data_IF_545352966925
#
_entry.id   IF_545352966925
#
_cell.length_a   1.000
_cell.length_b   1.000
_cell.length_c   1.000
_cell.angle_alpha   90.00
_cell.angle_beta   90.00
_cell.angle_gamma   90.00
#
_symmetry.space_group_name_H-M   'P 1'
#
loop_
_entity.id
_entity.type
_entity.pdbx_description
1 polymer ?
#
# COMPACT_ATOMS: atom_id res chain seq x y z
N UNK A 1 10.76 21.27 -16.91
CA UNK A 1 10.80 20.19 -18.00
C UNK A 1 12.42 19.71 -18.24
N UNK A 2 12.85 18.20 -17.55
CA UNK A 2 13.85 17.81 -17.87
C UNK A 2 14.01 17.05 -18.64
N UNK A 3 14.85 17.09 -19.81
CA UNK A 3 14.29 15.54 -20.50
C UNK A 3 14.98 14.39 -19.56
N UNK A 4 13.79 13.36 -19.51
CA UNK A 4 13.79 11.75 -19.39
C UNK A 4 14.54 11.42 -19.69
N UNK A 5 15.55 10.80 -19.71
CA UNK A 5 16.80 9.76 -20.90
C UNK A 5 15.68 8.42 -20.55
N UNK A 6 15.40 8.10 -22.55
CA UNK A 6 14.27 6.60 -22.44
C UNK A 6 15.43 5.49 -22.24
N UNK A 7 14.50 4.53 -22.01
CA UNK A 7 15.09 3.11 -21.78
C UNK A 7 16.58 2.48 -22.15
N UNK A 8 16.62 3.47 -23.73
CA UNK A 8 17.68 2.62 -24.64
C UNK A 8 18.77 3.64 -23.97
N UNK A 9 18.72 5.06 -23.83
CA UNK A 9 19.73 5.60 -23.38
C UNK A 9 20.01 5.30 -22.14
N UNK A 10 19.34 4.87 -21.32
CA UNK A 10 19.87 4.58 -19.80
C UNK A 10 20.66 3.29 -20.00
N UNK A 11 20.15 2.09 -20.36
CA UNK A 11 21.31 0.97 -20.71
C UNK A 11 22.10 1.26 -21.62
N UNK A 12 22.55 2.11 -22.49
CA UNK A 12 23.50 2.40 -23.02
C UNK A 12 24.71 2.86 -22.21
N UNK A 13 24.15 4.29 -21.10
CA UNK A 13 24.81 4.47 -20.07
C UNK A 13 25.19 3.52 -19.23
N UNK A 14 24.70 2.70 -18.83
CA UNK A 14 24.92 1.69 -17.73
C UNK A 14 25.97 0.48 -18.73
N UNK A 15 25.72 -0.06 -19.53
CA UNK A 15 27.14 -0.76 -20.37
C UNK A 15 28.54 0.21 -20.13
N UNK A 16 28.36 1.19 -20.65
CA UNK A 16 29.69 2.32 -20.65
C UNK A 16 30.23 2.31 -19.42
N UNK A 17 28.90 2.53 -18.45
CA UNK A 17 29.54 2.58 -16.79
C UNK A 17 30.05 1.15 -16.10
N UNK A 18 29.75 0.50 -16.22
CA UNK A 18 30.33 -1.19 -16.07
C UNK A 18 31.62 -1.37 -16.69
N UNK A 19 31.86 -1.38 -18.43
CA UNK A 19 32.86 -1.38 -19.02
C UNK A 19 33.69 0.10 -18.32
N UNK A 20 33.92 0.74 -17.93
CA UNK A 20 34.25 1.53 -17.11
C UNK A 20 34.84 1.52 -16.12
N UNK A 21 34.19 0.29 -15.50
CA UNK A 21 34.61 -0.17 -14.00
C UNK A 21 34.00 1.04 -12.73
N UNK A 22 33.05 2.03 -13.58
CA UNK A 22 32.52 2.91 -12.63
C UNK A 22 30.92 2.56 -11.75
N UNK A 23 30.95 1.91 -10.64
CA UNK A 23 30.47 0.53 -9.76
C UNK A 23 29.05 1.62 -9.25
N UNK A 24 29.42 2.88 -8.60
CA UNK A 24 28.54 4.20 -8.54
C UNK A 24 27.49 4.48 -9.54
N UNK A 25 28.04 4.89 -10.53
CA UNK A 25 27.40 4.96 -11.87
C UNK A 25 26.58 4.06 -12.07
N UNK A 26 26.88 2.80 -12.19
CA UNK A 26 25.88 1.80 -12.64
C UNK A 26 24.65 1.60 -11.84
N UNK A 27 25.07 2.02 -10.66
CA UNK A 27 23.58 2.41 -9.39
C UNK A 27 23.33 3.42 -9.68
N UNK A 28 23.42 4.56 -9.85
CA UNK A 28 22.48 5.52 -10.06
C UNK A 28 21.76 5.47 -11.55
N UNK A 29 22.36 4.37 -12.42
CA UNK A 29 21.46 4.40 -13.55
C UNK A 29 20.25 3.03 -13.54
N UNK A 30 20.95 2.68 -12.70
CA UNK A 30 20.28 1.38 -12.38
C UNK A 30 18.98 2.01 -11.50
N UNK A 31 19.04 2.74 -10.25
CA UNK A 31 17.75 3.86 -10.02
C UNK A 31 17.14 4.81 -11.08
N UNK A 32 17.97 5.18 -11.83
CA UNK A 32 17.25 5.83 -12.80
C UNK A 32 16.42 5.07 -13.89
N UNK A 33 16.76 3.64 -14.00
CA UNK A 33 15.94 2.77 -15.22
C UNK A 33 14.69 2.16 -14.41
N UNK A 34 14.91 1.80 -12.89
CA UNK A 34 13.78 1.49 -12.13
C UNK A 34 12.84 2.93 -11.97
N UNK A 35 13.00 4.37 -11.65
CA UNK A 35 12.25 5.01 -11.99
C UNK A 35 11.55 5.70 -12.74
N UNK A 36 12.52 4.98 -14.53
CA UNK A 36 12.02 5.56 -15.58
C UNK A 36 10.75 4.50 -16.53
N UNK A 37 11.09 3.19 -16.27
CA UNK A 37 10.25 1.79 -16.60
C UNK A 37 9.87 0.72 -15.90
N UNK A 38 8.51 0.55 -15.84
CA UNK A 38 8.23 -0.19 -14.49
C UNK A 38 8.82 -2.24 -15.24
N UNK A 39 9.21 -2.10 -16.25
CA UNK A 39 9.92 -3.52 -17.01
C UNK A 39 10.77 -2.80 -18.09
N UNK A 40 11.71 -4.16 -17.96
CA UNK A 40 12.44 -3.55 -19.37
C UNK A 40 12.82 -4.50 -20.34
N UNK A 41 13.42 -4.24 -21.64
CA UNK A 41 13.01 -4.66 -22.99
C UNK A 41 14.18 -5.92 -22.62
N UNK A 42 13.95 -7.17 -23.37
CA UNK A 42 14.92 -7.91 -23.68
C UNK A 42 16.49 -7.52 -23.93
N UNK A 43 16.82 -6.65 -24.62
CA UNK A 43 17.84 -6.01 -25.06
C UNK A 43 18.48 -5.08 -23.97
N UNK A 44 17.35 -4.77 -22.57
CA UNK A 44 18.43 -4.43 -21.47
C UNK A 44 18.14 -5.20 -20.41
N UNK A 45 17.59 -6.07 -20.56
CA UNK A 45 18.08 -7.65 -19.87
C UNK A 45 19.04 -7.90 -20.20
N UNK A 46 19.41 -8.38 -20.98
CA UNK A 46 20.45 -8.64 -21.86
C UNK A 46 22.15 -7.88 -21.33
N UNK A 47 21.98 -6.37 -21.16
CA UNK A 47 23.12 -5.67 -21.02
C UNK A 47 22.83 -5.68 -19.23
N UNK A 48 21.70 -5.90 -18.65
CA UNK A 48 21.91 -5.97 -17.39
C UNK A 48 22.73 -7.46 -16.61
N UNK A 49 22.32 -8.20 -17.54
CA UNK A 49 22.83 -9.52 -17.53
C UNK A 49 24.59 -9.37 -17.63
N UNK A 50 25.13 -8.76 -18.55
CA UNK A 50 26.02 -8.75 -19.04
C UNK A 50 27.31 -7.92 -18.14
N UNK A 51 26.52 -6.83 -17.68
CA UNK A 51 26.92 -5.93 -16.40
C UNK A 51 27.60 -6.89 -15.30
N UNK A 52 26.42 -7.73 -14.97
CA UNK A 52 26.64 -8.39 -13.90
C UNK A 52 27.25 -9.57 -13.70
N UNK A 53 27.54 -10.37 -14.72
CA UNK A 53 28.54 -10.94 -14.98
C UNK A 53 29.71 -10.87 -15.21
N UNK A 54 30.30 -9.78 -15.72
CA UNK A 54 31.37 -9.50 -16.47
C UNK A 54 32.76 -9.36 -14.95
N UNK A 55 33.74 -10.10 -15.58
CA UNK A 55 35.25 -9.98 -14.87
C UNK A 55 35.18 -8.78 -14.14
N UNK A 56 35.12 -8.35 -12.84
CA UNK A 56 35.36 -6.97 -12.26
C UNK A 56 33.98 -6.40 -11.90
N UNK A 57 32.89 -7.16 -11.65
CA UNK A 57 31.62 -6.88 -10.96
C UNK A 57 31.43 -6.98 -9.42
N UNK A 58 32.20 -7.97 -8.64
CA UNK A 58 32.47 -8.00 -8.03
C UNK A 58 33.60 -7.43 -6.94
N UNK A 59 34.38 -6.51 -7.51
CA UNK A 59 35.07 -5.41 -7.15
C UNK A 59 34.60 -3.81 -7.02
N UNK A 60 34.03 -3.58 -8.42
CA UNK A 60 32.81 -2.37 -8.68
C UNK A 60 31.91 -2.22 -7.91
N UNK A 61 31.10 -3.25 -7.99
CA UNK A 61 30.02 -3.36 -7.07
C UNK A 61 30.02 -3.45 -5.76
N UNK A 62 31.40 -3.42 -5.25
CA UNK A 62 31.75 -3.59 -4.01
C UNK A 62 30.33 -3.09 -2.62
N UNK A 63 29.73 -3.29 -1.89
CA UNK A 63 28.93 -2.98 -1.18
C UNK A 63 29.52 -2.95 0.13
N UNK A 64 28.52 -1.39 1.07
CA UNK A 64 28.64 -0.98 2.27
C UNK A 64 27.94 -2.50 3.02
N UNK A 65 28.15 -2.62 4.18
CA UNK A 65 27.47 -3.50 5.32
C UNK A 65 26.82 -2.36 5.93
N UNK A 66 25.52 -2.56 6.06
CA UNK A 66 24.60 -1.45 6.60
C UNK A 66 23.49 -2.78 7.59
N UNK A 67 23.35 -1.79 9.32
CA UNK A 67 22.32 -2.24 9.82
C UNK A 67 21.08 -2.58 9.62
N UNK A 68 20.66 -3.69 9.38
CA UNK A 68 19.50 -4.33 8.99
C UNK A 68 18.09 -3.09 8.70
N UNK A 69 18.12 -3.02 9.95
CA UNK A 69 17.28 -1.98 10.60
C UNK A 69 16.92 -0.66 10.11
N UNK A 70 18.09 -0.15 9.49
CA UNK A 70 18.50 1.48 8.75
C UNK A 70 18.18 0.82 6.96
N UNK A 71 18.39 -0.46 6.54
CA UNK A 71 18.25 -0.30 5.18
C UNK A 71 16.38 -0.80 5.11
N UNK A 72 15.60 -1.45 6.61
CA UNK A 72 14.56 -1.83 6.29
C UNK A 72 13.64 -0.42 6.53
N UNK A 73 13.90 0.62 7.39
CA UNK A 73 13.54 2.02 7.24
C UNK A 73 13.64 2.67 6.14
N UNK A 74 14.69 2.45 5.63
CA UNK A 74 15.06 3.40 4.02
C UNK A 74 14.00 2.66 3.05
N UNK A 75 14.23 1.24 3.12
CA UNK A 75 12.57 0.91 2.58
C UNK A 75 11.66 1.36 2.64
N UNK A 76 11.27 1.35 3.76
CA UNK A 76 9.42 1.85 4.38
C UNK A 76 9.02 3.09 3.86
N UNK A 77 10.23 4.48 4.09
CA UNK A 77 10.43 5.85 3.43
C UNK A 77 10.06 5.83 1.97
N UNK A 78 11.05 5.11 1.22
CA UNK A 78 10.65 4.72 0.01
C UNK A 78 9.64 4.59 -0.51
N UNK A 79 8.03 4.02 -0.51
CA UNK A 79 7.20 3.28 -0.56
C UNK A 79 7.34 1.53 -0.02
N UNK A 80 8.56 0.97 0.05
CA UNK A 80 8.53 -0.51 -0.58
C UNK A 80 9.78 -0.60 -2.12
N UNK A 81 10.39 -1.73 -1.61
CA UNK A 81 10.73 -1.95 -2.85
C UNK A 81 11.92 -1.97 -3.55
N UNK A 82 12.50 -0.88 -2.74
CA UNK A 82 14.01 -0.25 -2.86
C UNK A 82 14.69 0.56 -1.63
N UNK A 83 15.98 0.54 -1.25
CA UNK A 83 16.49 1.59 -0.13
C UNK A 83 17.22 2.59 -0.86
N UNK A 84 17.81 2.53 -2.14
CA UNK A 84 18.62 3.78 -2.45
C UNK A 84 20.02 3.83 -1.84
N UNK A 85 20.68 3.25 -1.27
CA UNK A 85 21.84 3.30 -0.16
C UNK A 85 22.79 3.10 -1.06
N UNK A 86 22.79 2.42 -2.52
CA UNK A 86 23.75 1.57 -3.26
C UNK A 86 24.54 0.31 -2.73
N UNK A 87 25.22 -0.22 -3.53
CA UNK A 87 25.37 -1.74 -3.49
C UNK A 87 25.83 -2.40 -2.00
N UNK A 88 25.14 -3.63 -1.98
CA UNK A 88 25.39 -4.34 -0.52
C UNK A 88 25.82 -5.35 -0.26
N UNK A 89 26.68 -5.50 0.23
CA UNK A 89 26.95 -7.34 0.59
C UNK A 89 28.86 -7.45 -0.51
N UNK A 90 29.25 -8.54 -0.47
CA UNK A 90 30.75 -9.07 -0.84
C UNK A 90 30.24 -9.75 -1.74
N UNK A 91 31.11 -10.16 -2.66
CA UNK A 91 31.41 -11.31 -3.49
C UNK A 91 30.85 -11.44 -4.58
N UNK A 92 30.96 -12.95 -5.52
CA UNK A 92 30.22 -13.21 -6.86
C UNK A 92 28.68 -12.61 -6.96
N UNK A 93 28.32 -11.59 -8.08
CA UNK A 93 26.98 -12.07 -8.50
C UNK A 93 26.63 -12.79 -9.11
N UNK A 94 24.96 -13.63 -8.50
CA UNK A 94 24.69 -14.86 -9.11
C UNK A 94 23.56 -13.98 -9.46
N UNK A 95 23.10 -14.35 -11.10
CA UNK A 95 22.09 -13.96 -12.31
C UNK A 95 21.60 -14.99 -12.53
N UNK A 96 20.42 -14.93 -12.69
CA UNK A 96 19.23 -16.05 -12.97
C UNK A 96 18.00 -15.74 -13.28
N UNK A 97 17.89 -15.75 -14.40
CA UNK A 97 16.55 -16.12 -15.50
C UNK A 97 15.26 -16.78 -14.67
N UNK A 98 13.70 -16.44 -14.19
CA UNK A 98 13.21 -17.16 -13.99
C UNK A 98 11.57 -16.84 -13.27
N UNK A 99 10.61 -16.99 -12.96
CA UNK A 99 9.17 -16.71 -12.56
C UNK A 99 9.32 -16.01 -11.14
N UNK A 100 8.17 -15.32 -11.12
CA UNK A 100 7.45 -15.10 -9.55
C UNK A 100 6.45 -15.97 -9.22
N UNK A 101 6.53 -16.56 -8.62
CA UNK A 101 4.84 -16.96 -7.98
C UNK A 101 3.93 -16.04 -7.66
N UNK A 102 2.47 -16.26 -7.54
CA UNK A 102 1.33 -15.45 -7.52
C UNK A 102 1.40 -14.96 -5.95
N UNK A 103 1.78 -15.21 -5.65
CA UNK A 103 2.05 -14.91 -4.04
C UNK A 103 3.25 -13.99 -3.90
N UNK A 104 4.02 -13.61 -4.71
CA UNK A 104 5.16 -12.86 -5.16
C UNK A 104 6.75 -13.64 -5.26
N UNK A 105 6.30 -14.74 -4.44
CA UNK A 105 7.85 -15.19 -3.97
C UNK A 105 9.14 -15.46 -5.02
N UNK A 106 9.98 -14.79 -5.35
CA UNK A 106 10.97 -15.02 -6.93
C UNK A 106 11.78 -17.13 -6.83
N UNK A 107 10.95 -17.52 -7.85
CA UNK A 107 11.37 -19.09 -8.05
C UNK A 107 13.31 -19.13 -7.98
N UNK A 108 13.97 -18.48 -7.79
CA UNK A 108 15.26 -18.34 -8.19
C UNK A 108 15.76 -18.34 -6.87
N UNK A 109 15.64 -17.00 -5.96
CA UNK A 109 16.14 -17.16 -5.11
C UNK A 109 15.28 -16.94 -3.26
N UNK A 110 14.33 -16.99 -3.54
CA UNK A 110 13.08 -17.62 -2.71
C UNK A 110 12.83 -16.23 -2.20
N UNK A 111 13.08 -15.26 -2.58
CA UNK A 111 12.88 -13.55 -1.72
C UNK A 111 11.47 -13.18 -1.94
N UNK A 112 10.66 -12.75 -0.97
CA UNK A 112 9.54 -11.98 -1.88
C UNK A 112 9.63 -10.74 -2.10
N UNK A 113 8.93 -10.71 -3.27
CA UNK A 113 9.02 -9.05 -3.88
C UNK A 113 7.64 -8.26 -3.13
N UNK A 114 8.32 -7.35 -2.92
CA UNK A 114 7.50 -6.35 -2.32
C UNK A 114 6.24 -5.32 -2.41
N UNK A 115 5.14 -5.34 -2.22
CA UNK A 115 4.05 -4.31 -2.30
C UNK A 115 4.31 -2.92 -2.52
N UNK A 116 5.16 -2.63 -3.60
CA UNK A 116 5.51 -1.26 -4.12
C UNK A 116 4.53 -0.43 -4.24
N UNK A 117 4.10 0.60 -2.94
CA UNK A 117 3.63 2.07 -2.36
C UNK A 117 4.43 3.01 -3.22
N UNK A 118 3.85 4.04 -3.16
CA UNK A 118 4.80 5.93 -2.96
C UNK A 118 5.44 5.83 -1.89
N UNK A 119 6.70 6.64 -2.07
CA UNK A 119 7.61 7.39 -0.79
C UNK A 119 6.86 8.61 -0.32
N UNK A 120 6.97 8.39 1.08
CA UNK A 120 6.54 9.85 2.08
C UNK A 120 6.07 10.76 1.67
N UNK A 121 7.39 11.23 1.27
CA UNK A 121 6.96 12.67 0.48
C UNK A 121 6.29 13.04 -0.24
N UNK A 122 6.34 11.79 -1.45
CA UNK A 122 5.65 11.50 -2.88
C UNK A 122 3.80 11.68 -2.01
N UNK A 123 3.88 10.91 -1.10
CA UNK A 123 2.29 10.82 -0.94
C UNK A 123 1.96 11.86 0.06
N UNK A 124 2.66 12.73 0.64
CA UNK A 124 2.65 13.55 1.33
C UNK A 124 2.13 15.23 0.38
N UNK A 125 2.61 14.90 -0.39
CA UNK A 125 2.56 15.60 -1.35
C UNK A 125 1.45 15.82 -2.11
N UNK A 126 0.85 14.28 -2.44
CA UNK A 126 -0.08 14.19 -3.20
C UNK A 126 -1.44 14.28 -1.90
N UNK A 127 -1.67 13.83 -0.86
CA UNK A 127 -2.60 14.63 -0.15
C UNK A 127 -2.42 15.82 0.10
N UNK A 128 -1.66 16.78 -0.12
CA UNK A 128 -1.52 18.25 -0.10
C UNK A 128 -2.71 18.58 -1.70
N UNK A 129 -1.89 17.97 -2.30
CA UNK A 129 -2.49 18.17 -3.69
C UNK A 129 -4.39 17.75 -3.65
N UNK A 130 -4.49 16.80 -3.22
CA UNK A 130 -5.75 16.24 -3.12
C UNK A 130 -6.80 17.58 -2.11
N UNK A 131 -5.78 17.74 -1.18
CA UNK A 131 -6.71 18.93 -0.13
C UNK A 131 -6.62 20.15 -0.94
N UNK A 132 -5.79 20.71 -1.70
CA UNK A 132 -6.13 21.83 -2.33
C UNK A 132 -7.06 22.45 -3.01
N UNK A 133 -7.56 20.88 -4.25
CA UNK A 133 -8.14 21.18 -5.04
C UNK A 133 -9.56 20.67 -5.14
N UNK A 134 -9.46 19.92 -2.82
CA UNK A 134 -11.00 19.62 -2.46
C UNK A 134 -11.18 20.72 -2.04
N UNK A 135 -10.06 22.13 -1.35
CA UNK A 135 -10.60 23.25 -0.94
C UNK A 135 -10.96 24.48 -1.71
N UNK A 136 -10.49 24.35 -3.18
CA UNK A 136 -10.78 25.36 -4.07
C UNK A 136 -12.37 25.07 -4.68
N UNK A 137 -12.99 23.94 -4.15
CA UNK A 137 -14.06 23.53 -4.85
C UNK A 137 -15.20 23.19 -3.56
N UNK A 138 -15.01 22.53 -2.53
CA UNK A 138 -15.69 22.86 -1.12
C UNK A 138 -15.64 23.65 -0.54
N UNK A 139 -16.70 23.84 0.60
CA UNK A 139 -16.99 25.05 1.35
C UNK A 139 -15.46 24.90 2.41
N UNK A 140 -13.99 25.49 2.16
CA UNK A 140 -13.02 25.55 3.34
C UNK A 140 -13.13 24.93 4.62
N UNK A 141 -14.01 25.62 5.49
CA UNK A 141 -13.99 24.93 6.90
C UNK A 141 -14.74 23.50 6.75
N UNK A 142 -15.26 23.06 6.02
CA UNK A 142 -15.89 21.72 6.51
C UNK A 142 -14.93 21.07 5.98
N UNK A 143 -13.93 21.28 4.73
CA UNK A 143 -12.87 19.73 4.48
C UNK A 143 -12.19 20.37 5.69
N UNK A 144 -11.62 21.48 6.21
CA UNK A 144 -10.54 21.69 7.12
C UNK A 144 -10.99 20.57 8.72
N UNK A 145 -12.57 21.29 9.04
CA UNK A 145 -12.89 20.28 9.73
C UNK A 145 -12.51 18.92 9.43
N UNK A 146 -12.79 18.02 8.38
CA UNK A 146 -12.95 16.81 8.57
C UNK A 146 -11.11 16.15 8.28
N UNK A 147 -10.10 17.13 7.99
CA UNK A 147 -9.10 16.78 8.20
C UNK A 147 -8.51 16.83 9.75
N UNK A 148 -9.25 17.58 10.71
CA UNK A 148 -8.85 17.88 11.87
C UNK A 148 -9.27 16.81 12.77
N UNK A 149 -10.44 15.98 12.12
CA UNK A 149 -11.49 15.11 12.65
C UNK A 149 -10.50 13.69 12.02
N UNK A 150 -9.89 13.78 10.94
CA UNK A 150 -9.27 12.48 10.71
C UNK A 150 -8.15 12.61 11.30
N UNK A 151 -7.37 13.34 11.82
CA UNK A 151 -5.84 13.35 12.17
C UNK A 151 -6.22 13.07 13.47
N UNK A 152 -6.88 13.14 14.42
CA UNK A 152 -7.53 12.53 15.97
C UNK A 152 -7.84 11.17 15.68
N UNK A 153 -8.29 10.55 14.55
CA UNK A 153 -8.88 8.94 14.66
C UNK A 153 -8.07 8.16 13.30
N UNK A 154 -6.51 8.28 13.20
CA UNK A 154 -5.78 8.14 12.54
C UNK A 154 -5.50 6.56 12.03
N UNK A 155 -6.12 5.45 12.81
CA UNK A 155 -5.67 3.71 13.08
C UNK A 155 -6.78 3.24 11.93
N UNK A 156 -7.53 3.85 11.11
CA UNK A 156 -7.88 3.50 9.92
C UNK A 156 -7.27 2.49 9.14
N UNK A 157 -7.64 1.13 8.77
CA UNK A 157 -6.75 0.11 7.55
C UNK A 157 -7.45 0.48 6.14
N UNK A 158 -8.82 0.53 6.66
CA UNK A 158 -9.35 0.69 5.55
C UNK A 158 -10.81 2.01 5.43
N UNK A 159 -10.55 2.46 4.30
CA UNK A 159 -11.70 3.88 3.43
C UNK A 159 -13.32 3.09 2.70
N UNK A 160 -14.33 3.31 3.14
CA UNK A 160 -15.07 2.71 2.21
C UNK A 160 -16.03 3.67 1.35
N UNK A 161 -15.94 3.56 0.16
CA UNK A 161 -16.96 4.53 -0.05
C UNK A 161 -18.54 3.75 0.07
N UNK A 162 -19.59 4.30 0.64
CA UNK A 162 -20.34 3.71 1.20
C UNK A 162 -22.00 4.18 -0.09
N UNK A 163 -21.45 5.10 -0.36
CA UNK A 163 -22.43 5.43 -1.92
C UNK A 163 -22.13 4.73 -3.05
N UNK A 164 -21.45 4.51 -3.26
CA UNK A 164 -20.63 3.55 -4.41
C UNK A 164 -21.24 1.90 -3.75
N UNK A 165 -20.41 1.85 -2.56
CA UNK A 165 -21.56 -0.02 -2.71
C UNK A 165 -22.68 0.07 -2.18
N UNK A 166 -23.60 1.19 -2.01
CA UNK A 166 -25.10 0.69 -1.59
C UNK A 166 -25.92 1.14 -3.16
N UNK A 167 -25.51 1.72 -3.70
CA UNK A 167 -25.94 1.94 -5.08
C UNK A 167 -25.74 0.86 -6.34
N UNK A 168 -24.58 -0.39 -6.13
CA UNK A 168 -24.17 -1.05 -6.90
C UNK A 168 -25.09 -1.87 -7.32
N UNK A 169 -25.02 -2.41 -8.71
CA UNK A 169 -26.56 -3.12 -9.45
C UNK A 169 -27.28 -2.51 -9.08
N UNK A 170 -27.83 -1.49 -8.22
CA UNK A 170 -29.32 -1.24 -7.90
C UNK A 170 -29.91 -0.22 -9.06
N UNK A 171 -29.42 -0.40 -10.16
CA UNK A 171 -30.18 0.17 -11.32
C UNK A 171 -31.90 -0.12 -11.81
N UNK A 172 -32.73 -0.70 -11.22
CA UNK A 172 -33.37 -1.45 -11.56
C UNK A 172 -34.78 -0.23 -10.97
N UNK A 173 -36.16 -0.26 -11.27
CA UNK A 173 -37.53 0.20 -10.75
C UNK A 173 -37.76 0.24 -9.27
N UNK A 174 -37.32 -0.69 -8.59
CA UNK A 174 -37.77 -0.58 -7.23
C UNK A 174 -35.95 -0.83 -6.34
N UNK A 175 -34.86 -0.77 -7.54
CA UNK A 175 -33.54 -0.85 -6.99
C UNK A 175 -32.91 1.06 -6.16
N UNK A 176 -32.44 0.99 -4.78
CA UNK A 176 -32.64 1.67 -4.08
C UNK A 176 -31.21 1.57 -3.35
N UNK A 177 -31.54 2.17 -2.02
CA UNK A 177 -29.83 2.27 -1.14
C UNK A 177 -29.77 1.14 -0.64
N UNK A 178 -28.79 0.48 -0.72
CA UNK A 178 -28.56 -1.18 -0.11
C UNK A 178 -27.82 -1.04 0.92
N UNK A 179 -27.92 -0.77 2.07
CA UNK A 179 -27.75 -0.76 3.27
C UNK A 179 -26.94 -2.67 3.53
N UNK A 180 -27.77 -3.79 3.16
CA UNK A 180 -27.17 -5.05 3.34
C UNK A 180 -25.78 -5.32 2.42
N UNK A 181 -25.83 -4.71 1.42
CA UNK A 181 -24.40 -4.63 0.60
C UNK A 181 -23.26 -3.81 1.37
N UNK A 182 -23.61 -2.70 1.59
CA UNK A 182 -22.78 -2.53 2.52
C UNK A 182 -22.50 -2.45 3.57
N UNK A 183 -22.93 -3.13 4.71
CA UNK A 183 -22.85 -3.95 6.09
C UNK A 183 -21.86 -5.34 5.23
N UNK A 184 -22.04 -6.16 3.86
CA UNK A 184 -21.54 -7.45 4.26
C UNK A 184 -20.07 -6.68 3.67
N UNK A 185 -19.60 -5.55 2.92
CA UNK A 185 -18.68 -4.89 2.79
C UNK A 185 -17.92 -5.31 4.13
N UNK A 186 -18.10 -3.95 5.33
CA UNK A 186 -18.06 -3.57 6.43
C UNK A 186 -17.31 -4.70 6.97
N UNK A 187 -18.10 -5.52 7.41
CA UNK A 187 -17.88 -7.08 8.16
C UNK A 187 -16.64 -7.92 7.58
N UNK A 188 -17.24 -7.86 6.34
CA UNK A 188 -15.52 -8.66 5.38
C UNK A 188 -14.33 -8.37 5.51
N UNK A 189 -14.38 -6.31 5.57
CA UNK A 189 -13.15 -5.73 5.99
C UNK A 189 -13.17 -5.85 7.26
N UNK A 190 -13.40 -5.88 8.21
CA UNK A 190 -13.45 -5.80 9.73
C UNK A 190 -12.68 -7.33 9.95
N UNK A 191 -13.58 -8.33 9.21
CA UNK A 191 -12.85 -10.24 9.41
C UNK A 191 -11.24 -10.51 9.10
N UNK A 192 -10.81 -9.15 7.96
CA UNK A 192 -9.80 -9.18 7.13
C UNK A 192 -8.85 -8.31 8.09
N UNK A 193 -9.16 -7.30 8.84
CA UNK A 193 -8.21 -6.70 9.23
C UNK A 193 -7.98 -7.08 10.64
N UNK A 194 -8.05 -8.37 11.67
CA UNK A 194 -7.92 -8.57 12.67
C UNK A 194 -8.91 -8.29 13.50
N UNK A 195 -10.17 -7.28 13.50
CA UNK A 195 -10.91 -6.71 14.12
C UNK A 195 -10.99 -5.07 14.14
N UNK A 196 -10.51 -4.84 13.59
CA UNK A 196 -10.50 -3.04 13.24
C UNK A 196 -11.60 -2.81 12.07
N UNK A 197 -12.07 -1.47 12.49
CA UNK A 197 -13.18 -1.36 11.57
C UNK A 197 -12.43 -0.44 10.60
N UNK A 198 -13.38 -0.39 9.36
CA UNK A 198 -13.23 0.54 8.08
C UNK A 198 -14.16 1.16 8.10
N UNK A 199 -13.55 2.81 7.95
CA UNK A 199 -14.33 4.46 7.68
C UNK A 199 -14.66 3.80 6.69
N UNK A 200 -16.18 4.59 6.99
CA UNK A 200 -17.44 4.84 6.28
C UNK A 200 -17.49 6.38 6.11
N UNK A 201 -17.60 6.53 4.34
CA UNK A 201 -17.77 8.05 4.09
C UNK A 201 -18.72 7.87 3.21
N UNK A 202 -19.79 8.72 3.50
CA UNK A 202 -21.46 9.19 3.51
C UNK A 202 -22.05 10.06 3.36
N UNK A 203 -22.61 10.88 2.71
CA UNK A 203 -23.14 11.88 2.31
C UNK A 203 -24.53 12.26 3.55
N UNK A 204 -24.47 13.35 4.17
CA UNK A 204 -25.68 13.47 5.16
C UNK A 204 -26.89 13.32 4.87
N UNK A 205 -27.34 13.80 3.62
CA UNK A 205 -28.74 13.48 3.28
C UNK A 205 -29.13 12.07 2.97
N UNK A 206 -27.98 11.07 2.62
CA UNK A 206 -28.15 9.24 2.67
C UNK A 206 -28.58 9.03 4.14
N UNK A 207 -27.65 9.79 5.29
CA UNK A 207 -27.61 9.00 6.85
C UNK A 207 -28.68 9.71 7.60
N UNK A 208 -29.48 11.09 7.26
CA UNK A 208 -30.71 11.45 7.64
C UNK A 208 -31.84 9.89 6.90
N UNK A 209 -32.22 10.02 5.03
CA UNK A 209 -32.95 9.07 4.88
C UNK A 209 -32.73 7.46 5.70
N UNK A 210 -31.69 7.44 5.85
CA UNK A 210 -31.03 6.03 6.52
C UNK A 210 -32.01 5.88 8.16
N UNK A 211 -31.51 6.98 8.94
CA UNK A 211 -32.16 7.06 10.15
C UNK A 211 -33.64 7.48 10.44
N UNK A 212 -34.48 7.86 9.40
CA UNK A 212 -35.99 8.03 9.20
C UNK A 212 -36.72 6.55 8.66
N UNK A 213 -35.47 5.50 8.53
CA UNK A 213 -36.10 3.75 8.56
C UNK A 213 -35.49 3.31 9.91
N UNK A 214 -36.63 2.99 10.64
CA UNK A 214 -36.54 1.82 12.11
C UNK A 214 -35.59 0.63 11.92
N UNK A 215 -35.84 0.24 10.65
CA UNK A 215 -35.02 -1.29 10.30
C UNK A 215 -33.45 -0.83 10.19
N UNK A 216 -33.49 -0.05 9.43
CA UNK A 216 -31.84 0.76 9.79
C UNK A 216 -30.80 1.66 10.46
N UNK A 217 -32.03 2.22 11.51
CA UNK A 217 -31.58 3.35 12.29
C UNK A 217 -30.30 2.62 13.57
N UNK A 218 -30.72 1.11 13.77
CA UNK A 218 -29.58 0.87 14.88
C UNK A 218 -28.65 0.42 14.62
N UNK A 219 -27.96 0.15 13.06
CA UNK A 219 -26.97 -0.26 12.66
C UNK A 219 -26.14 1.35 11.95
N UNK A 220 -27.08 1.77 11.99
CA UNK A 220 -26.13 3.23 11.34
C UNK A 220 -25.84 4.68 12.98
N UNK A 221 -26.25 3.77 14.06
CA UNK A 221 -26.30 4.31 15.07
C UNK A 221 -24.99 3.67 15.98
N UNK A 222 -24.89 2.44 15.57
CA UNK A 222 -23.58 1.69 16.34
C UNK A 222 -22.92 1.87 15.21
N UNK A 223 -22.67 2.27 13.61
CA UNK A 223 -21.53 2.52 12.76
C UNK A 223 -20.83 4.35 13.33
N UNK A 224 -22.18 5.11 13.63
CA UNK A 224 -21.85 6.02 14.53
C UNK A 224 -20.72 6.47 16.23
N UNK A 225 -21.47 5.40 16.67
CA UNK A 225 -20.62 5.01 18.26
C UNK A 225 -19.66 4.57 18.02
N UNK A 226 -19.47 3.56 17.21
CA UNK A 226 -18.44 3.08 17.28
C UNK A 226 -17.29 4.13 16.17
N UNK A 227 -17.61 4.81 15.54
CA UNK A 227 -16.43 5.95 14.87
C UNK A 227 -16.11 6.12 13.67
N UNK A 228 -17.28 4.92 13.35
CA UNK A 228 -16.63 4.20 11.79
C UNK A 228 -17.47 5.13 10.86
N UNK A 229 -17.79 5.76 10.95
CA UNK A 229 -18.97 6.47 9.73
C UNK A 229 -18.54 8.05 10.12
N UNK A 230 -18.14 8.61 9.15
CA UNK A 230 -17.97 10.17 8.66
C UNK A 230 -19.13 10.46 7.70
N UNK A 231 -20.10 11.65 8.26
CA UNK A 231 -21.31 12.27 7.44
C UNK A 231 -20.70 12.88 6.81
N UNK A 232 -20.18 13.44 5.27
CA UNK A 232 -19.87 14.25 5.00
C UNK A 232 -21.11 15.60 4.56
N UNK A 233 -20.81 16.54 4.64
CA UNK A 233 -22.24 18.16 4.76
C UNK A 233 -22.66 18.40 3.61
N UNK A 234 -23.78 18.79 3.92
CA UNK A 234 -24.65 19.05 2.48
C UNK A 234 -23.99 19.53 1.30
N UNK A 235 -24.15 19.42 0.67
CA UNK A 235 -23.71 20.15 -1.25
C UNK A 235 -21.90 19.91 -1.14
N UNK A 236 -21.60 19.39 -0.33
CA UNK A 236 -19.76 18.63 -0.95
C UNK A 236 -20.27 17.33 -1.66
N UNK A 237 -19.25 17.16 -2.31
CA UNK A 237 -18.66 15.93 -2.76
C UNK A 237 -18.08 14.69 -1.95
N UNK A 238 -18.41 13.86 -1.74
CA UNK A 238 -18.08 13.00 -1.06
C UNK A 238 -16.52 12.02 -1.73
N UNK A 239 -16.36 12.45 -2.98
CA UNK A 239 -15.22 11.75 -3.39
C UNK A 239 -13.64 12.48 -2.78
N UNK A 240 -13.61 13.87 -2.64
CA UNK A 240 -12.86 14.34 -1.70
C UNK A 240 -12.41 13.79 -0.81
N UNK A 241 -13.59 13.16 0.23
CA UNK A 241 -13.30 12.94 1.61
C UNK A 241 -12.90 11.64 1.46
N UNK A 242 -13.37 10.33 0.78
CA UNK A 242 -12.47 9.11 1.02
C UNK A 242 -11.38 9.06 0.24
N UNK A 243 -11.15 9.48 -0.62
CA UNK A 243 -10.20 9.92 -1.58
C UNK A 243 -8.85 10.52 -0.50
N UNK A 244 -8.85 11.67 -0.03
CA UNK A 244 -7.59 12.12 1.12
C UNK A 244 -7.91 11.70 1.92
N UNK A 245 -8.74 10.58 2.78
CA UNK A 245 -8.70 9.94 3.94
C UNK A 245 -7.60 8.80 3.18
N UNK A 246 -7.79 7.52 2.39
CA UNK A 246 -7.05 7.01 2.01
C UNK A 246 -5.87 7.10 1.33
N UNK A 247 -5.42 8.65 1.05
CA UNK A 247 -4.22 8.86 0.98
C UNK A 247 -3.48 9.18 2.13
N UNK A 248 -4.01 10.06 3.13
CA UNK A 248 -3.32 10.45 4.01
C UNK A 248 -3.42 9.33 5.03
N UNK A 249 -4.13 8.43 5.66
CA UNK A 249 -3.98 7.37 6.20
C UNK A 249 -2.88 5.73 5.46
N UNK A 250 -2.53 6.08 3.84
CA UNK A 250 -2.13 5.19 3.33
C UNK A 250 -2.60 3.81 3.35
N UNK A 251 -4.29 3.55 3.25
CA UNK A 251 -5.04 2.45 3.74
C UNK A 251 -5.31 2.48 2.37
N UNK A 252 -6.44 1.38 2.39
CA UNK A 252 -7.10 0.46 1.23
C UNK A 252 -8.95 1.45 1.02
N UNK A 253 -8.65 1.34 0.04
CA UNK A 253 -9.82 2.43 -0.75
C UNK A 253 -10.67 1.32 -1.48
N UNK A 254 -12.37 1.05 -0.49
CA UNK A 254 -12.80 -0.02 -1.34
C UNK A 254 -14.07 0.95 -1.83
N UNK A 255 -13.66 1.02 -3.09
CA UNK A 255 -14.77 1.32 -4.29
C UNK A 255 -14.52 1.12 -5.58
N UNK A 256 -15.99 0.89 -6.39
CA UNK A 256 -15.73 0.90 -7.87
C UNK A 256 -15.35 1.76 -8.89
N UNK A 257 -15.38 3.14 -8.06
CA UNK A 257 -15.27 4.26 -8.84
C UNK A 257 -14.41 3.78 -9.72
N UNK A 258 -14.11 4.44 -11.21
CA UNK A 258 -12.46 4.43 -11.91
C UNK A 258 -12.08 6.09 -11.59
N UNK A 259 -12.66 6.31 -10.88
CA UNK A 259 -11.68 7.67 -10.86
C UNK A 259 -11.16 8.51 -12.36
N UNK A 260 -12.08 8.21 -12.67
CA UNK A 260 -11.68 8.97 -14.52
C UNK A 260 -12.28 10.24 -14.75
N UNK A 261 -13.02 11.06 -13.81
CA UNK A 261 -12.98 12.47 -13.82
C UNK A 261 -11.85 13.71 -14.02
N UNK A 262 -11.99 13.96 -15.01
CA UNK A 262 -10.46 15.43 -15.58
C UNK A 262 -9.67 16.11 -14.59
N UNK A 263 -10.82 15.91 -12.96
CA UNK A 263 -10.16 16.87 -11.81
C UNK A 263 -8.95 15.38 -11.74
N UNK A 264 -8.88 14.05 -11.61
CA UNK A 264 -8.33 13.08 -11.19
C UNK A 264 -7.15 13.43 -12.01
N UNK A 265 -7.19 13.59 -13.56
CA UNK A 265 -6.16 13.58 -14.37
C UNK A 265 -5.30 15.09 -14.03
N UNK A 266 -5.71 15.64 -12.82
CA UNK A 266 -4.96 17.05 -12.50
C UNK A 266 -3.96 16.28 -11.45
N UNK A 267 -3.73 15.18 -10.90
CA UNK A 267 -3.35 14.89 -9.77
C UNK A 267 -2.14 13.78 -10.21
N UNK A 268 -1.62 14.23 -11.52
CA UNK A 268 -0.34 13.32 -12.28
C UNK A 268 -0.89 11.96 -12.53
N UNK A 269 -0.74 11.79 -14.17
CA UNK A 269 -1.15 10.44 -14.34
C UNK A 269 -0.56 9.03 -13.90
N UNK A 270 0.95 9.26 -14.04
CA UNK A 270 1.67 8.42 -13.28
C UNK A 270 1.20 7.45 -12.21
N UNK A 271 1.45 8.67 -11.15
CA UNK A 271 1.39 8.60 -9.82
C UNK A 271 0.28 7.90 -9.05
N UNK A 272 -1.29 8.75 -9.53
CA UNK A 272 -2.36 7.96 -8.99
C UNK A 272 -2.65 6.75 -9.91
N UNK A 273 -2.25 6.37 -10.57
CA UNK A 273 -2.26 5.06 -11.71
C UNK A 273 -1.63 4.11 -10.33
N UNK A 274 -0.49 4.39 -9.91
CA UNK A 274 0.00 3.23 -9.23
C UNK A 274 -0.58 3.40 -7.81
N UNK A 275 -0.86 4.68 -7.38
CA UNK A 275 -1.50 4.65 -6.05
C UNK A 275 -2.96 3.30 -5.94
N UNK A 276 -3.83 4.04 -6.76
CA UNK A 276 -4.82 3.45 -7.44
C UNK A 276 -4.52 1.87 -7.49
N UNK A 277 -3.76 0.98 -8.25
CA UNK A 277 -3.80 0.04 -8.46
C UNK A 277 -3.00 -0.89 -6.78
N UNK A 278 -2.27 -0.30 -6.25
CA UNK A 278 -1.94 -0.21 -4.63
C UNK A 278 -2.89 -0.28 -3.55
N UNK A 279 -4.15 0.68 -3.78
CA UNK A 279 -5.03 0.78 -2.63
C UNK A 279 -5.97 0.55 -2.78
N UNK A 280 -6.42 0.52 -4.27
CA UNK A 280 -8.08 0.56 -4.57
C UNK A 280 -8.62 -1.27 -4.52
N UNK A 281 -9.63 -1.50 -3.25
CA UNK A 281 -10.29 -2.78 -3.32
C UNK A 281 -11.44 -2.82 -4.72
N UNK A 282 -11.54 -3.47 -5.34
CA UNK A 282 -13.09 -3.47 -6.14
C UNK A 282 -13.85 -4.54 -5.48
N UNK A 283 -15.16 -4.63 -6.15
CA UNK A 283 -15.85 -5.72 -5.20
C UNK A 283 -16.87 -6.09 -6.20
N UNK A 284 -17.74 -7.29 -5.85
CA UNK A 284 -18.83 -7.54 -6.91
C UNK A 284 -19.67 -8.67 -5.95
N UNK A 285 -21.03 -8.69 -6.33
CA UNK A 285 -21.80 -9.29 -5.73
C UNK A 285 -22.55 -10.16 -6.93
N UNK A 286 -21.77 -11.76 -7.18
CA UNK A 286 -22.14 -13.11 -7.31
C UNK A 286 -23.38 -13.49 -6.95
N UNK A 287 -24.47 -13.41 -7.50
CA UNK A 287 -26.04 -13.94 -6.81
C UNK A 287 -25.73 -13.63 -5.58
N UNK A 288 -25.74 -12.11 -4.96
CA UNK A 288 -25.81 -11.71 -3.91
C UNK A 288 -24.58 -12.38 -2.76
N UNK A 289 -24.09 -12.76 -3.16
CA UNK A 289 -22.36 -12.98 -2.23
C UNK A 289 -21.10 -12.24 -2.74
N UNK A 290 -20.78 -11.45 -1.67
CA UNK A 290 -19.81 -10.28 -1.97
C UNK A 290 -18.32 -11.18 -2.23
N UNK A 291 -17.84 -10.73 -3.40
CA UNK A 291 -16.47 -11.12 -3.71
C UNK A 291 -15.52 -9.46 -3.78
N UNK A 292 -14.60 -9.39 -2.72
CA UNK A 292 -13.97 -8.16 -2.99
C UNK A 292 -12.33 -8.93 -3.42
N UNK A 293 -11.93 -8.21 -4.60
CA UNK A 293 -10.87 -8.05 -5.71
C UNK A 293 -9.72 -7.17 -4.94
N UNK A 294 -8.55 -7.71 -3.71
CA UNK A 294 -7.66 -6.82 -3.31
C UNK A 294 -6.38 -6.57 -4.53
N UNK A 295 -5.88 -5.36 -4.09
CA UNK A 295 -4.70 -5.36 -4.79
C UNK A 295 -3.77 -6.15 -4.54
N UNK A 296 -2.85 -6.49 -5.85
CA UNK A 296 -1.60 -7.56 -6.03
C UNK A 296 -0.67 -7.57 -4.91
N UNK A 297 -0.47 -8.50 -4.39
CA UNK A 297 0.11 -8.89 -3.25
C UNK A 297 1.90 -8.64 -3.50
N UNK A 298 2.39 -8.45 -4.70
CA UNK A 298 3.50 -7.40 -5.02
C UNK A 298 3.24 -6.94 -6.47
N UNK A 299 4.36 -5.82 -6.46
CA UNK A 299 3.81 -4.80 -7.78
C UNK A 299 5.33 -5.17 -8.97
N UNK A 300 4.50 -5.64 -10.31
CA UNK A 300 5.41 -5.70 -11.22
C UNK A 300 6.45 -4.25 -11.65
N UNK A 301 7.26 -4.26 -10.86
CA UNK A 301 8.38 -3.12 -11.10
C UNK A 301 9.64 -3.56 -10.63
N UNK A 302 10.44 -3.01 -10.67
CA UNK A 302 12.22 -3.57 -10.61
C UNK A 302 12.08 -3.22 -9.31
N UNK A 303 12.96 -3.99 -8.59
CA UNK A 303 12.84 -3.91 -7.10
C UNK A 303 14.20 -4.18 -6.30
N UNK A 304 14.71 -3.34 -5.20
CA UNK A 304 15.93 -3.58 -5.08
C UNK A 304 15.52 -4.43 -3.44
N UNK A 305 16.33 -5.56 -2.78
CA UNK A 305 15.41 -6.01 -1.07
C UNK A 305 16.58 -5.22 -1.02
N UNK A 306 15.98 -5.80 0.55
CA UNK A 306 16.95 -5.45 2.03
C UNK A 306 18.72 -6.17 1.92
N UNK A 307 18.66 -6.92 1.32
CA UNK A 307 20.20 -8.26 0.93
C UNK A 307 20.55 -7.46 -0.04
N UNK A 308 20.39 -6.27 -0.81
CA UNK A 308 20.85 -6.04 -1.94
C UNK A 308 20.58 -6.92 -2.97
N UNK A 309 19.63 -7.88 -3.28
CA UNK A 309 19.39 -8.18 -4.17
C UNK A 309 18.24 -7.70 -5.31
N UNK A 310 18.83 -7.64 -6.80
CA UNK A 310 17.68 -7.20 -7.77
C UNK A 310 16.58 -8.04 -8.89
N UNK A 311 15.29 -7.74 -8.38
CA UNK A 311 14.21 -8.74 -9.58
C UNK A 311 13.90 -7.24 -10.34
N UNK A 312 13.91 -7.97 -11.80
CA UNK A 312 14.16 -6.98 -12.68
C UNK A 312 12.98 -8.10 -13.64
N UNK A 313 11.22 -7.38 -13.89
CA UNK A 313 10.86 -7.58 -14.96
C UNK A 313 11.21 -7.27 -16.34
N UNK A 314 11.04 -8.76 -17.43
CA UNK A 314 11.76 -8.91 -18.50
C UNK A 314 10.21 -8.44 -19.27
N UNK A 315 10.18 -7.73 -20.09
CA UNK A 315 8.51 -7.91 -20.87
C UNK A 315 8.79 -9.37 -22.40
N UNK A 316 8.32 -10.11 -22.70
CA UNK A 316 8.28 -10.80 -23.34
C UNK A 316 7.41 -10.57 -24.44
N UNK A 317 7.07 -10.80 -26.20
CA UNK A 317 5.90 -10.94 -27.27
C UNK A 317 4.60 -11.18 -26.58
N UNK A 318 4.46 -12.27 -25.74
CA UNK A 318 3.62 -13.40 -24.99
C UNK A 318 3.29 -13.21 -23.91
N UNK A 319 2.17 -12.07 -23.94
CA UNK A 319 1.20 -10.95 -22.64
C UNK A 319 0.63 -11.93 -21.70
N UNK A 320 1.28 -12.99 -20.97
CA UNK A 320 0.49 -13.58 -20.26
C UNK A 320 1.24 -13.10 -18.66
N UNK A 321 0.47 -12.10 -17.92
CA UNK A 321 1.16 -11.24 -16.87
C UNK A 321 2.15 -12.58 -15.91
N UNK A 322 1.09 -13.79 -16.02
CA UNK A 322 1.48 -15.04 -15.00
C UNK A 322 3.34 -16.05 -15.77
N UNK A 323 3.00 -15.70 -16.83
CA UNK A 323 4.43 -16.36 -16.93
C UNK A 323 5.75 -15.32 -17.44
N UNK A 324 5.61 -13.87 -16.92
CA UNK A 324 6.70 -13.20 -16.99
C UNK A 324 8.12 -13.78 -16.55
N UNK A 325 8.85 -13.38 -17.19
CA UNK A 325 10.51 -13.53 -16.92
C UNK A 325 11.07 -12.40 -15.89
N UNK A 326 11.51 -12.91 -14.99
CA UNK A 326 12.50 -11.79 -14.44
C UNK A 326 13.97 -12.30 -13.98
N UNK A 327 14.57 -10.94 -13.99
CA UNK A 327 15.88 -11.82 -14.15
C UNK A 327 16.03 -10.76 -12.56
N UNK A 328 16.81 -12.04 -12.16
CA UNK A 328 17.15 -12.52 -10.30
C UNK A 328 18.65 -12.44 -10.20
N UNK A 329 19.17 -11.10 -9.67
CA UNK A 329 20.16 -10.04 -9.52
C UNK A 329 20.82 -10.41 -7.66
N UNK A 330 21.55 -11.27 -7.29
CA UNK A 330 21.65 -12.07 -6.03
C UNK A 330 23.02 -12.39 -5.51
N UNK A 331 23.59 -11.95 -4.32
CA UNK A 331 24.88 -12.08 -3.93
C UNK A 331 24.68 -13.74 -3.06
N UNK A 332 25.93 -14.68 -2.78
CA UNK A 332 26.15 -15.17 -1.97
C UNK A 332 26.39 -15.45 -0.97
N UNK A 333 25.23 -15.29 0.40
CA UNK A 333 25.31 -14.08 1.47
C UNK A 333 24.21 -14.26 1.91
N UNK A 334 23.16 -14.19 1.11
CA UNK A 334 22.14 -13.90 1.64
C UNK A 334 20.98 -14.62 1.53
N UNK A 335 21.19 -15.85 1.07
CA UNK A 335 20.82 -17.32 0.67
C UNK A 335 21.34 -18.37 1.16
N UNK A 336 22.57 -18.30 2.09
CA UNK A 336 23.03 -20.06 2.33
C UNK A 336 22.01 -20.19 3.63
N UNK A 337 20.96 -20.99 3.17
CA UNK A 337 19.75 -21.85 5.01
C UNK A 337 18.94 -22.60 4.24
N UNK A 338 18.61 -23.28 2.95
CA UNK A 338 17.89 -23.82 2.06
C UNK A 338 18.29 -24.49 0.72
N UNK A 339 20.09 -24.66 0.66
CA UNK A 339 20.40 -25.57 0.12
C UNK A 339 20.61 -26.73 0.04
N UNK A 340 21.09 -26.86 1.76
CA UNK A 340 21.94 -27.92 2.26
C UNK A 340 21.20 -28.89 2.76
N UNK A 341 19.60 -29.42 2.81
CA UNK A 341 19.10 -30.65 3.05
C UNK A 341 18.56 -31.41 1.83
N UNK A 342 18.59 -31.09 0.87
CA UNK A 342 18.44 -31.53 -0.43
C UNK A 342 19.46 -32.51 -1.24
N UNK A 343 20.56 -32.13 -0.91
CA UNK A 343 21.77 -33.39 -1.07
C UNK A 343 22.21 -34.16 -0.22
N UNK A 344 21.32 -35.23 0.34
CA UNK A 344 21.55 -36.63 1.20
C UNK A 344 20.15 -37.64 1.36
N UNK A 345 19.95 -37.97 -0.29
CA UNK A 345 18.59 -38.76 -0.23
C UNK A 345 19.63 -40.03 -1.53
N UNK A 346 20.85 -40.91 -0.89
CA UNK A 346 21.29 -41.73 -1.52
C UNK A 346 19.73 -43.21 -1.63
N UNK A 347 20.05 -43.53 -2.46
CA UNK A 347 19.08 -45.01 -3.24
C UNK A 347 18.72 -45.88 -1.93
N UNK A 348 17.35 -46.29 -2.20
CA UNK A 348 17.17 -47.57 -1.46
C UNK A 348 15.85 -47.90 -1.92
N UNK A 349 15.88 -48.70 -2.79
CA UNK A 349 14.29 -49.58 -3.45
C UNK A 349 13.82 -50.36 -2.09
N UNK A 350 12.48 -50.13 -2.71
CA UNK A 350 11.49 -51.34 -2.01
C UNK A 350 11.17 -51.18 -0.70
N UNK A 351 9.79 -51.22 0.01
CA UNK A 351 8.77 -51.92 0.83
C UNK A 351 7.61 -51.28 0.31
N UNK A 352 6.47 -52.04 0.66
CA UNK A 352 5.49 -51.91 1.25
C UNK A 352 4.96 -52.04 2.28
N UNK A 353 3.71 -50.88 2.09
CA UNK A 353 2.73 -50.80 2.98
C UNK A 353 2.26 -50.70 4.35
N UNK A 354 1.03 -49.84 5.26
CA UNK A 354 0.50 -49.21 5.44
C UNK A 354 0.16 -48.49 7.10
N UNK A 355 -0.35 -46.93 7.03
CA UNK A 355 -1.38 -46.68 8.28
C UNK A 355 -0.61 -46.49 9.68
N UNK A 356 -1.04 -45.18 10.07
CA UNK A 356 -0.93 -44.68 11.84
C UNK A 356 -0.63 -43.67 11.84
N UNK A 357 -1.64 -42.55 12.18
CA UNK A 357 -2.21 -42.02 12.96
C UNK A 357 -1.59 -41.62 14.35
N UNK A 358 -1.19 -40.16 14.71
CA UNK A 358 -1.38 -39.34 15.86
C UNK A 358 -0.86 -39.56 16.80
N UNK A 359 -0.15 -38.44 17.01
CA UNK A 359 -0.10 -37.56 18.93
C UNK A 359 0.62 -36.09 18.51
N UNK A 360 -0.03 -35.17 18.68
CA UNK A 360 -0.37 -34.56 19.71
C UNK A 360 0.07 -34.91 20.99
N UNK A 361 1.17 -34.20 21.84
CA UNK A 361 1.40 -34.13 23.17
C UNK A 361 1.53 -32.51 23.61
N UNK A 362 0.39 -32.26 24.27
CA UNK A 362 0.91 -30.82 25.38
C UNK A 362 1.19 -31.49 26.43
N UNK A 363 2.29 -30.28 27.11
CA UNK A 363 2.32 -30.34 29.00
C UNK A 363 3.11 -28.87 28.66
N UNK A 364 2.19 -27.86 29.27
CA UNK A 364 2.13 -27.66 30.82
C UNK A 364 3.70 -26.82 31.30
N UNK A 365 3.28 -25.48 31.39
CA UNK A 365 2.82 -24.96 32.08
C UNK A 365 2.93 -24.41 33.66
N UNK A 366 3.41 -22.79 33.71
CA UNK A 366 3.71 -22.45 35.44
C UNK A 366 3.35 -20.90 35.08
N UNK A 367 2.73 -20.71 36.22
CA UNK A 367 1.75 -19.67 36.54
C UNK A 367 2.70 -18.51 37.15
N UNK A 368 2.47 -17.20 36.66
CA UNK A 368 2.08 -16.36 37.71
C UNK A 368 2.84 -15.52 38.47
N UNK A 369 3.68 -14.38 38.94
CA UNK A 369 3.85 -13.49 39.49
C UNK A 369 3.88 -11.52 39.59
N UNK A 370 2.32 -11.61 40.76
CA UNK A 370 2.33 -9.72 40.79
C UNK A 370 2.70 -9.48 41.78
N UNK A 371 3.43 -8.44 41.93
CA UNK A 371 3.51 -7.41 43.24
C UNK A 371 3.47 -5.92 42.58
N UNK A 372 2.47 -5.46 43.29
CA UNK A 372 2.14 -4.21 43.02
C UNK A 372 2.85 -3.33 44.75
N UNK A 373 2.82 -2.15 44.28
CA UNK A 373 3.08 -0.97 45.26
C UNK A 373 3.31 0.19 44.75
N UNK A 374 2.16 1.02 44.90
CA UNK A 374 2.24 1.91 45.70
C UNK A 374 2.42 2.97 46.05
N UNK A 375 2.08 4.51 45.69
CA UNK A 375 2.49 5.87 46.27
C UNK A 375 3.14 6.77 45.67
N UNK A 376 2.93 7.78 44.89
CA UNK A 376 3.07 9.37 45.69
C UNK A 376 2.49 10.10 44.64
N UNK A 377 1.35 11.02 45.53
CA UNK A 377 0.76 12.33 45.29
C UNK A 377 1.25 13.49 45.23
N UNK A 378 0.96 14.27 44.00
CA UNK A 378 1.56 15.53 44.41
C UNK A 378 -0.34 16.22 43.07
N UNK A 379 -1.09 16.78 43.72
CA UNK A 379 -1.82 17.82 43.15
C UNK A 379 -1.46 18.70 42.90
N UNK A 380 -1.12 20.00 42.26
CA UNK A 380 -1.41 21.53 42.23
C UNK A 380 -2.47 22.25 41.39
N UNK A 381 -3.01 22.42 41.75
CA UNK A 381 -4.17 23.38 41.11
C UNK A 381 -3.72 25.07 40.88
N UNK A 382 -3.81 25.67 39.95
CA UNK A 382 -4.23 27.62 39.81
C UNK A 382 -4.93 27.68 39.12
N UNK A 383 -6.20 28.14 39.70
CA UNK A 383 -7.51 29.11 39.34
C UNK A 383 -7.16 30.55 38.98
N UNK A 384 -8.12 30.92 38.41
CA UNK A 384 -7.92 32.97 38.02
C UNK A 384 -7.64 33.00 36.41
N UNK A 385 -8.66 33.84 35.49
CA UNK A 385 -9.42 34.38 36.04
C UNK A 385 -10.26 34.45 34.75
N UNK A 386 -11.53 35.05 34.88
CA UNK A 386 -12.37 35.86 34.08
C UNK A 386 -11.94 36.94 33.60
N UNK A 387 -12.30 36.96 31.94
CA UNK A 387 -12.38 38.62 31.84
C UNK A 387 -13.68 38.56 30.90
N UNK A 388 -14.58 39.23 30.75
CA UNK A 388 -15.79 39.60 30.62
C UNK A 388 -15.78 40.79 29.55
N UNK A 389 -15.83 40.95 28.25
CA UNK A 389 -16.54 42.54 27.56
C UNK A 389 -16.85 42.31 26.54
N UNK A 390 -18.59 42.57 26.77
CA UNK A 390 -19.68 42.66 25.85
C UNK A 390 -19.28 43.43 24.52
N UNK A 391 -20.78 43.30 24.32
CA UNK A 391 -21.45 44.04 22.60
C UNK A 391 -20.27 45.00 21.76
N UNK A 392 -20.58 44.48 20.54
CA UNK A 392 -21.45 46.07 19.88
C UNK A 392 -22.46 45.16 18.67
N UNK A 393 -23.88 45.26 18.57
CA UNK A 393 -24.52 44.80 17.44
C UNK A 393 -24.18 45.79 16.29
N UNK A 394 -24.64 44.80 14.73
CA UNK A 394 -24.90 45.43 13.96
C UNK A 394 -26.37 44.46 13.15
N UNK A 395 -27.19 45.51 12.67
CA UNK A 395 -28.20 44.59 11.96
C UNK A 395 -28.39 45.19 10.60
N UNK A 396 -29.00 44.77 9.62
CA UNK A 396 -29.25 44.80 8.34
C UNK A 396 -28.40 43.96 6.95
N UNK A 397 -29.42 43.76 5.94
CA UNK A 397 -30.18 43.63 5.29
C UNK A 397 -30.62 42.89 4.91
N UNK A 398 -31.78 41.80 4.66
CA UNK A 398 -32.61 41.12 3.41
C UNK A 398 -32.63 41.79 2.40
N UNK A 399 -32.30 41.42 0.87
CA UNK A 399 -33.18 41.78 -0.10
C UNK A 399 -33.36 40.20 -1.13
N UNK A 400 -34.39 39.60 -1.16
CA UNK A 400 -34.82 39.01 -2.28
C UNK A 400 -35.52 39.95 -3.42
N UNK A 401 -36.24 39.89 -4.55
CA UNK A 401 -36.73 38.60 -4.94
C UNK A 401 -35.65 37.59 -5.72
#
# INVERSE_FOLDING_TARGET
MGLSLEESQIAALLKLSAETGRGGRVYEYFQKLRRSVRWVSEETGKVLEDCFCSKGSEVCFEGAKYEVGFVEEAVLRNGGGWHGLGWIGEGKWVVRKGNVELNGRCCCCGEQLGCVDIGDVETEKFAQSVAGLAMEREVKANFKEFQDWLEEKADYEAIVDGANIALYQQNFAEGGFSLLQLDAVIKEMYARSGNKWPLIILHNKRVRTLLENPSYRKLVEEWTNNGVLYTTPPGSNDDWYWLYAAVKLRCLLVTNDEMRDHIFELLGSNFFLKWKERHQVRYTFLKGTLKLQMPPSYSVVIQESEKGSWHVPIVCDDDEESSRTWLCITRPGACEDLGKTAANMETCENCNGPRCKLAMLNTGGSEILSTGGKNHASQDSFQKSDDKTTSMTGKRKERSP
#
